data_IF_197364464132
#
_entry.id   IF_197364464132
#
_cell.length_a   1.000
_cell.length_b   1.000
_cell.length_c   1.000
_cell.angle_alpha   90.00
_cell.angle_beta   90.00
_cell.angle_gamma   90.00
#
_symmetry.space_group_name_H-M   'P 1'
#
loop_
_entity.id
_entity.type
_entity.pdbx_description
1 polymer ?
#
# COMPACT_ATOMS: atom_id res chain seq x y z
N UNK A 1 22.66 43.85 28.33
CA UNK A 1 22.80 42.89 28.23
C UNK A 1 20.75 42.08 27.65
N UNK A 2 19.87 42.48 28.07
CA UNK A 2 18.91 42.29 28.07
C UNK A 2 18.30 42.17 26.37
N UNK A 3 18.55 43.36 25.83
CA UNK A 3 18.28 43.60 24.81
C UNK A 3 19.64 42.68 23.72
N UNK A 4 20.05 42.75 24.28
CA UNK A 4 21.12 41.14 23.31
C UNK A 4 20.50 39.78 23.24
N UNK A 5 20.05 39.68 24.44
CA UNK A 5 19.42 37.90 24.92
C UNK A 5 18.37 38.36 23.59
N UNK A 6 17.43 39.12 23.62
CA UNK A 6 16.22 39.00 22.76
C UNK A 6 16.59 39.05 21.52
N UNK A 7 17.56 39.74 20.98
CA UNK A 7 17.99 39.52 19.33
C UNK A 7 19.23 38.25 19.07
N UNK A 8 19.42 37.25 20.21
CA UNK A 8 19.83 36.40 20.04
C UNK A 8 18.42 35.22 19.82
N UNK A 9 17.76 35.31 20.76
CA UNK A 9 16.55 34.40 20.79
C UNK A 9 15.98 34.71 19.76
N UNK A 10 15.69 35.53 19.08
CA UNK A 10 14.79 35.96 17.96
C UNK A 10 15.64 34.75 16.86
N UNK A 11 16.76 35.27 16.85
CA UNK A 11 17.76 34.58 15.73
C UNK A 11 17.86 33.01 15.68
N UNK A 12 17.33 32.34 16.99
CA UNK A 12 17.12 31.65 16.96
C UNK A 12 15.86 30.65 16.40
N UNK A 13 14.68 31.46 16.62
CA UNK A 13 13.91 31.10 16.12
C UNK A 13 13.81 31.23 14.82
N UNK A 14 14.01 32.07 14.20
CA UNK A 14 14.07 32.26 12.48
C UNK A 14 15.25 31.52 11.84
N UNK A 15 16.28 30.63 12.72
CA UNK A 15 16.85 29.72 12.25
C UNK A 15 16.35 28.37 12.49
N UNK A 16 15.14 28.40 12.99
CA UNK A 16 14.44 27.19 12.37
C UNK A 16 13.72 27.41 11.35
N UNK A 17 13.24 28.15 11.45
CA UNK A 17 12.39 28.53 10.35
C UNK A 17 13.14 28.46 9.15
N UNK A 18 14.22 29.19 9.33
CA UNK A 18 15.51 28.51 8.21
C UNK A 18 15.63 27.32 7.71
N UNK A 19 15.68 26.58 8.79
CA UNK A 19 16.23 24.67 9.19
C UNK A 19 14.73 24.11 8.53
N UNK A 20 13.80 24.41 8.85
CA UNK A 20 12.39 23.89 8.12
C UNK A 20 12.65 24.18 6.95
N UNK A 21 12.60 25.62 6.39
CA UNK A 21 12.62 25.86 4.77
C UNK A 21 13.53 25.41 3.99
N UNK A 22 14.60 25.24 4.62
CA UNK A 22 15.99 24.48 3.47
C UNK A 22 16.04 22.85 4.11
N UNK A 23 15.34 22.10 4.95
CA UNK A 23 15.44 21.17 4.99
C UNK A 23 14.07 20.45 4.52
N UNK A 24 12.89 21.11 4.54
CA UNK A 24 11.59 20.95 4.20
C UNK A 24 11.30 20.01 3.19
N UNK A 25 11.62 20.95 2.27
CA UNK A 25 12.02 20.12 0.50
C UNK A 25 12.65 18.71 0.50
N UNK A 26 14.04 18.62 1.36
CA UNK A 26 14.80 17.44 1.74
C UNK A 26 13.48 16.64 2.43
N UNK A 27 13.44 16.92 3.28
CA UNK A 27 12.43 15.94 4.25
C UNK A 27 11.60 15.40 3.65
N UNK A 28 10.72 16.14 3.42
CA UNK A 28 9.11 15.67 2.69
C UNK A 28 9.30 14.61 1.38
N UNK A 29 10.50 14.88 0.70
CA UNK A 29 11.03 14.01 -0.37
C UNK A 29 11.57 13.05 0.12
N UNK A 30 12.37 12.67 1.51
CA UNK A 30 12.64 11.42 2.20
C UNK A 30 11.40 10.75 2.86
N UNK A 31 10.62 11.68 3.77
CA UNK A 31 9.34 10.93 4.19
C UNK A 31 8.43 10.34 2.61
N UNK A 32 8.37 10.36 1.45
CA UNK A 32 7.97 10.41 0.04
C UNK A 32 8.59 9.36 -0.36
N UNK A 33 10.08 9.34 -0.34
CA UNK A 33 10.72 8.00 -0.46
C UNK A 33 10.66 6.94 -0.10
N UNK A 34 10.52 7.03 1.70
CA UNK A 34 10.32 6.19 2.35
C UNK A 34 8.06 5.42 2.67
N UNK A 35 7.72 6.27 2.09
CA UNK A 35 6.29 6.07 2.18
C UNK A 35 6.33 5.37 1.10
N UNK A 36 6.20 5.87 -0.42
CA UNK A 36 6.31 4.92 -1.99
C UNK A 36 7.10 3.66 -1.32
N UNK A 37 8.32 3.31 -0.69
CA UNK A 37 9.04 2.32 -0.15
C UNK A 37 8.45 1.30 0.33
N UNK A 38 7.62 1.84 1.00
CA UNK A 38 6.85 0.78 2.14
C UNK A 38 5.71 0.31 1.52
N UNK A 39 4.88 1.28 0.54
CA UNK A 39 3.94 1.31 -0.46
C UNK A 39 4.29 0.35 -1.31
N UNK A 40 5.17 -0.15 -1.72
CA UNK A 40 5.41 -0.89 -3.01
C UNK A 40 5.59 -2.29 -2.56
N UNK A 41 6.36 -2.18 -1.32
CA UNK A 41 6.46 -3.77 -0.65
C UNK A 41 4.93 -4.21 -0.16
N UNK A 42 4.38 -3.46 0.67
CA UNK A 42 2.88 -3.71 0.75
C UNK A 42 2.18 -4.09 -0.37
N UNK A 43 1.53 -3.64 -1.17
CA UNK A 43 1.02 -3.89 -2.49
C UNK A 43 2.04 -5.08 -3.24
N UNK A 44 3.17 -5.46 -3.47
CA UNK A 44 3.49 -6.46 -3.64
C UNK A 44 3.09 -7.50 -3.01
N UNK A 45 3.27 -7.55 -1.32
CA UNK A 45 2.78 -9.06 -0.53
C UNK A 45 1.48 -9.07 -1.06
N UNK A 46 0.79 -8.08 -1.49
CA UNK A 46 -0.73 -8.44 -1.34
C UNK A 46 -1.20 -8.59 -2.58
N UNK A 47 -0.22 -8.62 -3.71
CA UNK A 47 -0.63 -9.24 -5.08
C UNK A 47 -0.09 -10.37 -5.09
N UNK A 48 0.86 -11.04 -4.31
CA UNK A 48 1.44 -12.08 -4.44
C UNK A 48 0.35 -12.98 -3.51
N UNK A 49 -0.02 -12.60 -2.62
CA UNK A 49 -1.01 -13.32 -1.80
C UNK A 49 -2.44 -13.60 -2.65
N UNK A 50 -2.59 -12.47 -2.90
CA UNK A 50 -4.25 -12.46 -3.87
C UNK A 50 -4.14 -13.69 -5.59
N UNK A 51 -2.90 -13.80 -5.67
CA UNK A 51 -2.34 -14.74 -7.10
C UNK A 51 -2.53 -16.04 -6.01
N UNK A 52 -1.67 -16.42 -4.90
CA UNK A 52 -1.75 -18.08 -4.41
C UNK A 52 -3.31 -18.12 -4.05
N UNK A 53 -4.01 -16.83 -3.14
CA UNK A 53 -5.64 -17.51 -3.22
C UNK A 53 -6.27 -17.52 -4.09
N UNK A 54 -6.61 -17.35 -5.71
CA UNK A 54 -6.55 -17.07 -6.68
C UNK A 54 -6.54 -18.07 -7.34
N UNK A 55 -5.60 -18.81 -7.47
CA UNK A 55 -4.88 -20.13 -7.74
C UNK A 55 -5.15 -21.36 -7.17
N UNK A 56 -4.93 -21.20 -5.78
CA UNK A 56 -5.88 -22.61 -5.09
C UNK A 56 -7.13 -21.93 -5.28
N UNK A 57 -7.98 -21.63 -5.67
CA UNK A 57 -9.32 -21.50 -5.48
C UNK A 57 -10.09 -21.96 -7.14
N UNK A 58 -8.94 -21.93 -8.12
CA UNK A 58 -9.36 -22.44 -9.45
C UNK A 58 -8.85 -23.66 -9.32
N UNK A 59 -8.08 -24.39 -8.68
CA UNK A 59 -8.13 -25.83 -8.27
C UNK A 59 -8.82 -26.27 -7.90
N UNK A 60 -9.20 -25.91 -6.65
CA UNK A 60 -9.99 -26.44 -5.89
C UNK A 60 -11.34 -26.16 -6.51
N UNK A 61 -11.76 -25.75 -7.47
CA UNK A 61 -13.20 -25.44 -8.42
C UNK A 61 -13.00 -26.25 -9.63
N UNK A 62 -11.52 -26.95 -9.75
CA UNK A 62 -11.61 -27.99 -11.04
C UNK A 62 -11.72 -29.23 -10.40
N UNK A 63 -11.23 -29.84 -9.04
CA UNK A 63 -11.34 -30.36 -8.35
C UNK A 63 -12.36 -30.74 -8.10
N UNK A 64 -12.82 -29.87 -7.63
CA UNK A 64 -15.14 -29.65 -6.81
C UNK A 64 -15.87 -30.29 -8.29
N UNK A 65 -15.29 -29.91 -9.25
CA UNK A 65 -16.44 -30.00 -10.83
C UNK A 65 -16.18 -31.09 -10.97
N UNK A 66 -14.60 -32.23 -10.99
CA UNK A 66 -14.78 -33.15 -11.47
C UNK A 66 -15.33 -34.26 -9.98
N UNK A 67 -15.26 -33.92 -8.90
CA UNK A 67 -15.65 -35.10 -7.98
C UNK A 67 -16.94 -34.87 -6.90
N UNK A 68 -17.31 -33.85 -6.59
CA UNK A 68 -18.08 -33.55 -6.34
C UNK A 68 -19.38 -31.91 -6.46
N UNK A 69 -19.49 -31.68 -7.99
CA UNK A 69 -19.89 -30.97 -8.52
C UNK A 69 -21.22 -30.45 -7.60
N UNK A 70 -22.02 -30.85 -6.97
CA UNK A 70 -23.19 -30.73 -6.12
C UNK A 70 -22.36 -29.34 -4.72
N UNK A 71 -21.03 -29.14 -4.12
CA UNK A 71 -20.11 -28.68 -3.32
C UNK A 71 -20.29 -27.39 -4.32
N UNK A 72 -20.25 -27.29 -5.68
CA UNK A 72 -20.00 -25.90 -6.58
C UNK A 72 -21.52 -25.29 -5.87
N UNK A 73 -22.38 -25.80 -6.32
CA UNK A 73 -23.60 -25.66 -6.33
C UNK A 73 -24.02 -24.80 -5.38
N UNK A 74 -23.80 -25.55 -4.12
CA UNK A 74 -24.73 -25.23 -2.91
C UNK A 74 -23.48 -23.76 -2.15
N UNK A 75 -22.07 -23.63 -2.95
CA UNK A 75 -21.39 -22.25 -2.41
C UNK A 75 -21.06 -21.75 -3.32
N UNK A 76 -21.84 -21.63 -4.53
CA UNK A 76 -21.79 -20.80 -5.42
C UNK A 76 -21.55 -19.29 -5.28
N UNK A 77 -22.71 -18.74 -4.14
CA UNK A 77 -22.37 -17.36 -3.79
C UNK A 77 -21.03 -17.10 -3.43
N UNK A 78 -20.53 -17.77 -2.25
CA UNK A 78 -19.63 -17.76 -1.72
C UNK A 78 -18.25 -17.66 -2.74
N UNK A 79 -18.63 -18.24 -3.72
CA UNK A 79 -17.17 -18.72 -5.06
C UNK A 79 -17.49 -17.63 -5.74
N UNK A 80 -18.52 -16.98 -5.96
CA UNK A 80 -18.66 -15.62 -6.44
C UNK A 80 -18.40 -14.15 -6.34
N UNK A 81 -18.43 -14.33 -4.89
CA UNK A 81 -18.16 -13.45 -3.54
C UNK A 81 -16.50 -13.09 -3.90
N UNK A 82 -15.68 -14.90 -3.51
CA UNK A 82 -14.37 -14.55 -3.32
C UNK A 82 -13.92 -13.90 -5.01
N UNK A 83 -13.98 -14.74 -6.15
CA UNK A 83 -13.75 -13.90 -7.44
C UNK A 83 -13.89 -12.72 -7.62
N UNK A 84 -14.77 -11.50 -6.90
CA UNK A 84 -15.17 -10.75 -7.35
C UNK A 84 -14.12 -9.69 -6.34
N UNK A 85 -13.87 -9.92 -4.90
CA UNK A 85 -12.83 -9.63 -4.37
C UNK A 85 -11.79 -10.00 -4.45
N UNK A 86 -10.78 -10.83 -4.95
CA UNK A 86 -9.70 -11.11 -5.42
C UNK A 86 -9.65 -10.93 -6.74
N UNK A 87 -10.19 -10.53 -7.74
CA UNK A 87 -10.47 -9.77 -9.16
C UNK A 87 -10.39 -8.31 -8.74
N UNK A 88 -10.58 -7.52 -7.76
CA UNK A 88 -10.37 -6.24 -7.71
C UNK A 88 -9.07 -5.96 -6.67
N UNK A 89 -8.80 -6.80 -6.12
CA UNK A 89 -8.01 -7.07 -4.99
C UNK A 89 -6.61 -6.77 -6.01
N UNK A 90 -6.33 -7.79 -6.95
CA UNK A 90 -5.77 -8.33 -8.09
C UNK A 90 -5.67 -7.08 -9.10
N UNK A 91 -6.70 -6.46 -9.66
CA UNK A 91 -6.75 -5.49 -10.77
C UNK A 91 -6.25 -3.67 -9.76
N UNK A 92 -6.49 -3.28 -8.51
CA UNK A 92 -6.00 -2.85 -7.50
C UNK A 92 -4.40 -2.77 -7.47
N UNK A 93 -3.83 -4.25 -7.71
CA UNK A 93 -2.55 -4.61 -7.13
C UNK A 93 -1.89 -4.02 -8.03
N UNK A 94 -2.05 -4.55 -9.20
CA UNK A 94 -1.81 -4.69 -10.33
C UNK A 94 -1.80 -3.09 -11.18
N UNK A 95 -2.75 -1.91 -11.01
CA UNK A 95 -2.58 -0.89 -11.31
C UNK A 95 -1.42 -0.38 -10.22
N UNK A 96 -1.90 -0.36 -8.87
CA UNK A 96 -0.83 0.30 -8.23
C UNK A 96 0.23 0.22 -8.61
N UNK A 97 0.84 -1.20 -8.36
CA UNK A 97 1.99 -0.95 -9.16
C UNK A 97 2.88 -0.13 -10.21
N UNK A 98 1.63 0.03 -11.51
CA UNK A 98 2.07 0.41 -12.18
C UNK A 98 1.77 1.97 -12.13
N UNK A 99 1.77 2.50 -11.43
CA UNK A 99 1.42 4.17 -10.81
C UNK A 99 2.27 4.59 -9.90
N UNK A 100 3.26 3.46 -9.19
CA UNK A 100 4.34 3.79 -8.57
C UNK A 100 5.59 3.78 -9.06
N UNK A 101 5.83 2.93 -10.05
CA UNK A 101 7.04 2.64 -11.43
C UNK A 101 6.79 3.76 -12.45
#
# INVERSE_FOLDING_TARGET
>A
MKRTLVKIGIFMMLAQVYLYGAFGANLKNAIQTEVNSTGDIVISVIHMIVGIIGGLMICFIAIAAKLKPEMIKDNMKFIIWVAIITGVLWGVTNNGVSVFQ
#
